data_IF_578944819564
#
_entry.id   IF_578944819564
#
_cell.length_a   1.000
_cell.length_b   1.000
_cell.length_c   1.000
_cell.angle_alpha   90.00
_cell.angle_beta   90.00
_cell.angle_gamma   90.00
#
_symmetry.space_group_name_H-M   'P 1'
#
loop_
_entity.id
_entity.type
_entity.pdbx_description
1 polymer ?
#
# COMPACT_ATOMS: atom_id res chain seq x y z
N UNK A 1 -20.02 31.76 -8.60
CA UNK A 1 -21.31 31.23 -9.77
C UNK A 1 -20.65 31.43 -11.40
N UNK A 2 -19.83 30.94 -11.74
CA UNK A 2 -19.94 31.09 -13.57
C UNK A 2 -20.24 29.59 -13.77
N UNK A 3 -21.24 29.70 -14.94
CA UNK A 3 -21.58 28.80 -15.77
C UNK A 3 -20.78 28.70 -17.12
N UNK A 4 -20.60 27.45 -17.43
CA UNK A 4 -19.95 27.12 -18.31
C UNK A 4 -21.42 26.93 -19.68
N UNK A 5 -20.99 27.48 -20.70
CA UNK A 5 -22.08 27.30 -21.96
C UNK A 5 -21.77 25.95 -22.44
N UNK A 6 -22.57 25.58 -22.77
CA UNK A 6 -23.17 24.37 -23.47
C UNK A 6 -23.21 24.95 -25.25
N UNK A 7 -22.63 23.98 -25.91
CA UNK A 7 -22.89 24.25 -27.53
C UNK A 7 -24.73 24.34 -28.17
N UNK A 8 -24.88 25.01 -28.65
CA UNK A 8 -26.36 25.04 -29.47
C UNK A 8 -26.17 23.67 -30.57
N UNK A 9 -26.94 23.14 -30.72
CA UNK A 9 -26.82 22.13 -32.13
C UNK A 9 -27.41 22.81 -33.26
N UNK A 10 -26.79 23.54 -33.59
CA UNK A 10 -27.22 24.17 -35.33
C UNK A 10 -25.59 24.23 -36.20
N UNK A 11 -24.73 23.29 -36.48
CA UNK A 11 -23.87 23.67 -37.49
C UNK A 11 -23.25 22.61 -37.92
N UNK A 12 -24.23 22.06 -38.88
CA UNK A 12 -23.91 21.28 -39.80
C UNK A 12 -23.34 21.57 -41.00
N UNK A 13 -22.38 21.52 -41.88
CA UNK A 13 -21.90 21.66 -43.10
C UNK A 13 -22.54 21.11 -44.37
N UNK A 14 -23.20 21.84 -44.94
CA UNK A 14 -24.16 21.38 -45.93
C UNK A 14 -23.04 20.72 -47.55
N UNK A 15 -22.91 19.95 -47.77
CA UNK A 15 -22.27 19.24 -48.45
C UNK A 15 -23.01 18.81 -49.90
N UNK A 16 -23.09 20.23 -50.64
CA UNK A 16 -23.60 20.81 -52.53
C UNK A 16 -23.02 19.58 -53.08
N UNK A 17 -24.39 18.97 -53.88
CA UNK A 17 -24.15 17.96 -54.95
C UNK A 17 -23.84 18.64 -56.01
N UNK A 18 -23.22 17.64 -57.27
CA UNK A 18 -23.12 18.03 -58.70
C UNK A 18 -21.76 16.81 -58.83
N UNK A 19 -22.17 15.98 -60.12
CA UNK A 19 -22.35 16.31 -61.40
C UNK A 19 -22.69 14.53 -62.48
N UNK A 20 -23.62 14.35 -62.86
CA UNK A 20 -24.32 13.62 -63.99
C UNK A 20 -23.22 12.61 -64.18
N UNK A 21 -23.86 11.59 -64.60
CA UNK A 21 -23.24 10.90 -65.74
C UNK A 21 -23.68 9.68 -66.20
N UNK A 22 -24.85 9.16 -66.90
CA UNK A 22 -24.89 8.23 -67.69
C UNK A 22 -25.31 7.05 -67.38
N UNK A 23 -26.28 6.79 -67.66
CA UNK A 23 -26.89 5.12 -68.02
C UNK A 23 -26.43 3.76 -68.35
N UNK A 24 -26.65 2.64 -67.76
CA UNK A 24 -26.69 1.58 -68.13
C UNK A 24 -27.75 0.54 -67.27
N UNK A 25 -29.12 0.27 -67.72
CA UNK A 25 -29.35 -0.88 -66.60
C UNK A 25 -29.40 -2.28 -66.89
N UNK A 26 -29.11 -3.24 -66.37
CA UNK A 26 -29.80 -4.23 -66.67
C UNK A 26 -31.00 -4.45 -65.16
N UNK A 27 -32.05 -5.16 -65.40
CA UNK A 27 -33.06 -5.72 -64.74
C UNK A 27 -32.25 -7.08 -64.01
N UNK A 28 -32.20 -6.88 -62.29
CA UNK A 28 -32.09 -7.86 -61.51
C UNK A 28 -32.93 -8.10 -60.29
N UNK A 29 -33.44 -9.05 -60.37
CA UNK A 29 -33.93 -9.76 -59.10
C UNK A 29 -34.51 -8.79 -58.06
N UNK A 30 -35.66 -8.59 -57.63
CA UNK A 30 -36.26 -8.31 -56.23
C UNK A 30 -35.48 -8.55 -55.28
N UNK A 31 -35.30 -8.43 -54.21
CA UNK A 31 -34.33 -9.20 -52.98
C UNK A 31 -35.51 -9.70 -52.58
N UNK A 32 -35.69 -11.24 -52.27
CA UNK A 32 -36.57 -11.65 -51.05
C UNK A 32 -36.13 -11.04 -49.85
N UNK A 33 -37.86 -10.97 -49.49
CA UNK A 33 -37.24 -10.57 -47.56
C UNK A 33 -36.69 -11.06 -47.04
N UNK A 34 -35.39 -10.45 -46.65
CA UNK A 34 -34.92 -11.34 -45.45
C UNK A 34 -35.69 -11.71 -44.27
N UNK A 35 -35.83 -13.06 -43.96
CA UNK A 35 -36.37 -13.81 -42.77
C UNK A 35 -35.98 -12.65 -41.85
N UNK A 36 -37.83 -12.25 -41.51
CA UNK A 36 -37.82 -11.63 -39.84
C UNK A 36 -37.31 -12.12 -38.99
N UNK A 37 -36.31 -11.66 -38.47
CA UNK A 37 -35.94 -12.46 -37.08
C UNK A 37 -36.47 -12.17 -36.58
N UNK A 38 -37.90 -13.17 -35.86
CA UNK A 38 -38.99 -12.92 -35.07
C UNK A 38 -38.46 -12.26 -33.39
N UNK A 39 -38.63 -11.04 -33.18
CA UNK A 39 -38.22 -10.84 -31.93
C UNK A 39 -38.33 -11.52 -30.89
N UNK A 40 -37.15 -11.61 -29.97
CA UNK A 40 -37.38 -12.29 -28.78
C UNK A 40 -38.50 -11.72 -27.63
N UNK A 41 -39.22 -12.47 -27.30
CA UNK A 41 -40.19 -12.21 -26.35
C UNK A 41 -39.58 -11.02 -25.57
N UNK A 42 -40.48 -10.19 -25.17
CA UNK A 42 -40.09 -9.24 -23.72
C UNK A 42 -39.75 -9.85 -22.92
N UNK A 43 -38.69 -9.95 -22.07
CA UNK A 43 -38.42 -10.02 -21.15
C UNK A 43 -38.38 -9.03 -19.56
N UNK A 44 -39.11 -9.66 -18.58
CA UNK A 44 -38.93 -8.99 -17.26
C UNK A 44 -37.84 -8.21 -16.79
N UNK A 45 -37.89 -7.28 -16.22
CA UNK A 45 -36.42 -6.70 -15.57
C UNK A 45 -35.85 -8.11 -14.50
N UNK A 46 -37.05 -8.37 -13.59
CA UNK A 46 -36.04 -9.77 -12.94
C UNK A 46 -35.59 -10.96 -13.91
N UNK A 47 -36.40 -11.25 -14.34
CA UNK A 47 -35.92 -12.48 -15.65
C UNK A 47 -34.51 -11.80 -16.54
N UNK A 48 -34.26 -10.65 -16.95
CA UNK A 48 -32.86 -9.91 -17.67
C UNK A 48 -31.88 -9.76 -16.33
N UNK A 49 -32.71 -9.62 -15.39
CA UNK A 49 -31.54 -9.53 -13.78
C UNK A 49 -31.53 -10.84 -13.42
N UNK A 50 -31.92 -12.15 -13.49
CA UNK A 50 -31.84 -13.21 -13.53
C UNK A 50 -30.70 -14.05 -14.39
N UNK A 51 -30.94 -13.79 -15.99
CA UNK A 51 -29.93 -13.72 -16.76
C UNK A 51 -28.62 -13.80 -16.58
N UNK A 52 -28.54 -12.30 -16.53
CA UNK A 52 -27.21 -11.57 -16.35
C UNK A 52 -26.19 -12.28 -15.19
N UNK A 53 -26.97 -12.27 -13.90
CA UNK A 53 -26.45 -13.24 -12.59
C UNK A 53 -26.16 -14.97 -13.26
N UNK A 54 -26.67 -15.22 -13.89
CA UNK A 54 -26.58 -16.73 -14.26
C UNK A 54 -25.47 -16.95 -15.08
N UNK A 55 -25.32 -15.68 -16.63
CA UNK A 55 -24.03 -15.61 -16.82
C UNK A 55 -22.93 -15.42 -16.54
N UNK A 56 -22.94 -14.30 -15.73
CA UNK A 56 -21.44 -14.04 -14.54
C UNK A 56 -20.98 -15.07 -13.53
N UNK A 57 -22.16 -16.08 -12.98
CA UNK A 57 -22.06 -17.06 -12.59
C UNK A 57 -21.01 -18.22 -13.31
N UNK A 58 -21.36 -18.16 -14.26
CA UNK A 58 -21.18 -19.78 -15.38
C UNK A 58 -19.61 -19.47 -16.31
N UNK A 59 -19.51 -18.15 -16.21
CA UNK A 59 -18.61 -17.56 -16.73
C UNK A 59 -17.00 -16.97 -16.50
N UNK A 60 -17.45 -16.26 -14.78
CA UNK A 60 -16.30 -15.86 -14.05
C UNK A 60 -15.61 -16.87 -13.43
N UNK A 61 -14.27 -17.07 -13.21
CA UNK A 61 -13.75 -18.13 -12.16
C UNK A 61 -14.42 -17.34 -10.76
N UNK A 62 -14.28 -18.89 -9.49
CA UNK A 62 -14.61 -18.54 -8.43
C UNK A 62 -13.52 -19.34 -7.69
N UNK A 63 -12.90 -18.27 -6.56
CA UNK A 63 -12.86 -16.68 -6.62
C UNK A 63 -11.97 -16.48 -7.87
N UNK A 64 -12.29 -14.81 -8.38
CA UNK A 64 -12.24 -13.95 -9.03
C UNK A 64 -10.64 -12.91 -8.14
N UNK A 65 -9.65 -12.50 -8.45
CA UNK A 65 -9.07 -12.01 -8.14
C UNK A 65 -8.73 -10.36 -8.53
N UNK A 66 -8.99 -9.27 -8.45
CA UNK A 66 -9.45 -8.19 -8.34
C UNK A 66 -8.09 -7.24 -8.20
N UNK A 67 -7.49 -6.32 -8.94
CA UNK A 67 -6.26 -5.52 -8.45
C UNK A 67 -7.04 -4.11 -9.08
N UNK A 68 -6.95 -3.00 -7.71
CA UNK A 68 -7.07 -1.58 -7.92
C UNK A 68 -7.20 -0.80 -6.99
N UNK A 69 -7.14 0.59 -6.88
CA UNK A 69 -6.91 1.67 -5.70
C UNK A 69 -8.34 1.75 -4.90
N UNK A 70 -8.69 1.58 -3.82
CA UNK A 70 -9.55 1.82 -2.38
C UNK A 70 -9.58 3.41 -2.75
N UNK A 71 -11.33 3.33 -2.72
CA UNK A 71 -11.90 4.22 -3.06
C UNK A 71 -13.42 4.38 -2.16
N UNK A 72 -13.33 5.66 -1.44
CA UNK A 72 -15.06 5.57 -0.51
C UNK A 72 -14.78 4.62 0.35
N UNK A 73 -13.86 4.14 0.95
CA UNK A 73 -13.94 3.39 2.24
C UNK A 73 -14.78 3.98 2.94
N UNK A 74 -15.44 3.15 3.52
CA UNK A 74 -16.69 3.20 4.76
C UNK A 74 -16.70 1.86 5.37
N UNK A 75 -16.19 2.05 6.94
CA UNK A 75 -16.40 1.03 7.90
C UNK A 75 -17.50 1.24 8.86
N UNK A 76 -18.66 0.53 8.69
CA UNK A 76 -19.98 0.36 9.56
C UNK A 76 -19.94 -0.78 10.44
N UNK A 77 -20.84 -1.55 9.88
CA UNK A 77 -20.90 -3.26 10.39
C UNK A 77 -19.92 -4.48 9.54
N UNK A 78 -19.71 -3.46 8.10
CA UNK A 78 -18.82 -4.45 6.93
C UNK A 78 -17.96 -3.24 6.29
N UNK A 79 -17.10 -3.38 5.82
CA UNK A 79 -16.36 -2.61 5.09
C UNK A 79 -16.91 -2.33 3.75
N UNK A 80 -17.53 -0.89 3.64
CA UNK A 80 -17.64 -0.90 1.72
C UNK A 80 -16.99 0.20 1.06
N UNK A 81 -16.32 -0.51 -0.17
CA UNK A 81 -15.32 0.50 -0.51
C UNK A 81 -15.77 0.68 -2.28
N UNK A 82 -14.74 1.05 -3.44
CA UNK A 82 -14.53 1.05 -4.56
C UNK A 82 -12.93 0.68 -4.65
N UNK A 83 -13.05 -0.56 -5.85
CA UNK A 83 -11.80 -0.20 -6.36
C UNK A 83 -11.50 -0.17 -7.75
N UNK A 84 -10.82 0.99 -7.51
CA UNK A 84 -10.80 1.51 -9.42
C UNK A 84 -9.23 1.50 -9.90
N UNK A 85 -9.63 1.61 -11.41
CA UNK A 85 -8.00 1.44 -12.20
C UNK A 85 -8.60 2.72 -12.72
N UNK A 86 -7.61 3.15 -14.52
CA UNK A 86 -7.24 4.51 -14.73
C UNK A 86 -8.63 4.40 -15.56
N UNK A 87 -9.57 3.33 -16.01
CA UNK A 87 -10.96 3.11 -17.23
C UNK A 87 -12.27 2.57 -16.05
N UNK A 88 -12.21 2.17 -14.97
CA UNK A 88 -13.21 1.55 -14.41
C UNK A 88 -13.46 1.81 -12.76
N UNK A 89 -14.70 1.65 -12.08
CA UNK A 89 -14.97 1.14 -10.96
C UNK A 89 -15.41 0.28 -10.26
N UNK A 90 -15.28 -0.83 -9.60
CA UNK A 90 -16.21 -2.07 -8.87
C UNK A 90 -16.20 -1.48 -7.72
N UNK A 91 -17.81 -1.72 -7.24
CA UNK A 91 -18.11 -1.66 -5.87
C UNK A 91 -17.91 -2.94 -5.31
N UNK A 92 -17.28 -2.66 -3.78
CA UNK A 92 -17.02 -4.14 -3.35
C UNK A 92 -17.42 -3.65 -1.62
N UNK A 93 -18.12 -5.67 -1.08
CA UNK A 93 -18.12 -5.22 0.33
C UNK A 93 -17.49 -6.58 0.76
N UNK A 94 -16.68 -6.23 1.76
CA UNK A 94 -16.25 -7.21 2.51
C UNK A 94 -17.05 -7.39 4.04
N UNK A 95 -17.50 -8.38 4.33
CA UNK A 95 -18.52 -8.98 5.50
C UNK A 95 -17.19 -8.72 6.67
N UNK A 96 -17.94 -8.47 7.95
CA UNK A 96 -17.06 -8.28 9.39
C UNK A 96 -16.55 -9.64 9.54
N UNK A 97 -16.61 -11.25 8.99
CA UNK A 97 -16.36 -12.05 9.08
C UNK A 97 -14.75 -12.01 8.48
N UNK A 98 -14.73 -11.23 7.25
CA UNK A 98 -13.58 -11.50 6.69
C UNK A 98 -12.52 -10.25 6.71
N UNK A 99 -13.27 -9.02 7.17
CA UNK A 99 -13.13 -7.66 7.74
C UNK A 99 -11.99 -7.58 9.00
N UNK A 100 -12.23 -8.76 10.40
CA UNK A 100 -11.87 -9.02 11.34
C UNK A 100 -10.61 -10.05 10.75
N UNK A 101 -10.03 -10.69 9.94
CA UNK A 101 -8.87 -11.15 9.15
C UNK A 101 -8.11 -10.52 8.68
N UNK A 102 -8.15 -9.35 8.44
CA UNK A 102 -7.30 -8.37 7.60
C UNK A 102 -6.82 -7.96 8.98
N UNK A 103 -4.46 -8.32 8.09
CA UNK A 103 -3.96 -7.87 8.95
C UNK A 103 -3.47 -6.06 8.97
N UNK A 104 -4.24 -5.26 8.40
CA UNK A 104 -4.21 -3.64 8.00
C UNK A 104 -5.22 -3.35 7.89
N UNK A 105 -5.32 -1.81 8.40
CA UNK A 105 -6.34 -1.08 7.99
C UNK A 105 -6.30 -0.50 6.84
N UNK A 106 -7.47 -0.84 5.77
CA UNK A 106 -7.36 -0.47 4.36
C UNK A 106 -8.12 0.71 4.72
N UNK A 107 -7.38 1.84 3.39
CA UNK A 107 -7.70 3.47 3.57
C UNK A 107 -7.54 3.64 2.24
N UNK A 108 -8.43 4.97 1.65
CA UNK A 108 -8.62 4.92 0.77
C UNK A 108 -7.04 5.54 -0.38
N UNK A 109 -6.91 5.38 -1.51
CA UNK A 109 -5.53 5.36 -2.29
C UNK A 109 -4.70 4.37 -2.60
N UNK A 110 -5.29 3.39 -1.02
CA UNK A 110 -4.27 2.19 -0.74
C UNK A 110 -4.43 0.99 -2.18
N UNK A 111 -3.41 0.83 -2.65
CA UNK A 111 -3.84 -0.46 -3.92
C UNK A 111 -3.55 -1.53 -3.29
N UNK A 112 -4.41 -2.43 -3.79
CA UNK A 112 -4.78 -4.04 -3.03
C UNK A 112 -5.32 -4.91 -4.15
N UNK A 113 -4.88 -6.23 -3.96
CA UNK A 113 -5.64 -7.40 -4.54
C UNK A 113 -6.44 -7.73 -3.53
N UNK A 114 -8.09 -7.43 -3.85
CA UNK A 114 -9.16 -8.38 -3.35
C UNK A 114 -9.48 -9.62 -3.86
N UNK A 115 -9.85 -10.52 -3.29
CA UNK A 115 -10.06 -11.74 -3.78
C UNK A 115 -11.45 -11.99 -3.08
N UNK A 116 -12.54 -12.84 -3.99
CA UNK A 116 -13.27 -12.99 -3.68
C UNK A 116 -14.85 -13.61 -4.97
N UNK A 117 -15.94 -13.39 -4.68
CA UNK A 117 -17.07 -13.63 -5.71
C UNK A 117 -17.60 -12.82 -6.25
N UNK A 118 -17.75 -12.76 -7.50
CA UNK A 118 -18.51 -11.47 -8.46
C UNK A 118 -19.78 -11.54 -8.05
N UNK A 119 -21.04 -11.01 -7.80
CA UNK A 119 -22.28 -11.02 -8.02
C UNK A 119 -23.12 -9.96 -8.36
N UNK A 120 -24.49 -10.35 -9.11
CA UNK A 120 -25.32 -8.82 -9.62
C UNK A 120 -26.30 -9.12 -8.29
N UNK A 121 -25.97 -6.96 -8.04
CA UNK A 121 -27.33 -6.69 -6.59
C UNK A 121 -28.28 -6.39 -7.32
N UNK A 122 -29.25 -6.83 -7.59
CA UNK A 122 -30.61 -7.28 -8.59
C UNK A 122 -31.42 -5.72 -7.67
N UNK A 123 -31.19 -5.40 -6.59
CA UNK A 123 -32.10 -4.87 -5.92
C UNK A 123 -31.59 -2.77 -7.02
N UNK A 124 -30.41 -2.91 -7.24
CA UNK A 124 -29.64 -1.73 -7.48
C UNK A 124 -28.75 -1.98 -9.09
N UNK A 125 -29.40 -2.91 -9.52
CA UNK A 125 -28.50 -3.09 -11.31
C UNK A 125 -27.16 -3.11 -10.64
N UNK A 126 -26.51 -3.36 -10.04
CA UNK A 126 -25.18 -3.26 -9.87
C UNK A 126 -24.37 -4.71 -9.61
N UNK A 127 -23.11 -4.62 -10.23
CA UNK A 127 -22.21 -5.42 -10.26
C UNK A 127 -21.54 -5.33 -9.00
N UNK A 128 -21.29 -6.23 -7.69
CA UNK A 128 -20.21 -5.95 -6.84
C UNK A 128 -19.30 -7.24 -6.59
N UNK A 129 -18.20 -7.08 -6.09
CA UNK A 129 -17.28 -7.82 -5.69
C UNK A 129 -17.62 -8.44 -4.53
N UNK A 130 -18.02 -8.97 -3.50
CA UNK A 130 -17.66 -9.77 -2.15
C UNK A 130 -16.37 -10.22 -1.82
N UNK A 131 -15.66 -9.62 -1.01
CA UNK A 131 -14.41 -9.53 -0.39
C UNK A 131 -14.14 -10.84 0.52
N UNK A 132 -13.44 -12.03 0.13
CA UNK A 132 -13.02 -12.79 1.45
C UNK A 132 -11.99 -12.67 1.62
N UNK A 133 -10.93 -12.00 1.12
CA UNK A 133 -9.34 -11.81 1.57
C UNK A 133 -9.30 -10.41 0.75
N UNK A 134 -8.67 -9.45 1.45
CA UNK A 134 -7.90 -8.34 1.10
C UNK A 134 -6.23 -8.50 1.37
N UNK A 135 -5.63 -8.30 0.10
CA UNK A 135 -3.96 -8.11 0.29
C UNK A 135 -3.49 -6.94 -0.30
N UNK A 136 -2.65 -5.72 0.41
CA UNK A 136 -1.77 -4.93 -0.08
C UNK A 136 -0.87 -5.25 -1.22
N UNK A 137 -1.16 -4.08 -2.62
CA UNK A 137 -0.10 -4.55 -3.42
C UNK A 137 1.30 -4.14 -3.18
N UNK A 138 2.46 -4.85 -3.00
CA UNK A 138 3.68 -4.77 -2.37
C UNK A 138 4.31 -5.25 -1.30
N UNK A 139 2.86 -5.49 -0.75
CA UNK A 139 3.75 -6.30 0.93
C UNK A 139 4.20 -7.64 0.46
N UNK A 140 3.83 -8.73 -0.17
CA UNK A 140 4.30 -9.95 -0.65
C UNK A 140 6.03 -10.15 -1.08
N UNK A 141 6.33 -8.86 -1.78
CA UNK A 141 7.37 -8.37 -2.25
C UNK A 141 8.49 -7.89 -1.29
N UNK A 142 8.03 -7.26 -0.51
CA UNK A 142 8.70 -6.24 0.49
C UNK A 142 8.79 -7.88 1.93
N UNK A 143 8.00 -8.60 1.74
CA UNK A 143 7.84 -9.92 3.05
C UNK A 143 9.16 -10.47 2.34
N UNK A 144 9.09 -10.98 1.16
CA UNK A 144 9.95 -11.99 0.65
C UNK A 144 11.51 -11.45 0.75
N UNK A 145 11.81 -10.01 0.48
CA UNK A 145 12.63 -9.54 0.42
C UNK A 145 13.44 -9.63 2.18
N UNK A 146 12.62 -9.14 2.58
CA UNK A 146 13.26 -9.12 4.15
C UNK A 146 13.16 -10.32 4.74
N UNK A 147 12.63 -11.46 4.06
CA UNK A 147 12.96 -12.88 4.39
C UNK A 147 14.48 -13.35 3.56
N UNK A 148 14.63 -12.90 2.79
CA UNK A 148 15.64 -13.24 1.86
C UNK A 148 16.92 -12.43 2.37
N UNK A 149 16.92 -11.55 3.40
CA UNK A 149 18.04 -10.59 3.97
C UNK A 149 17.97 -10.97 5.16
N UNK A 150 17.23 -11.06 5.61
CA UNK A 150 17.00 -12.15 7.21
C UNK A 150 18.11 -13.56 6.94
N UNK A 151 17.54 -14.09 5.72
CA UNK A 151 18.90 -15.33 5.63
C UNK A 151 20.27 -15.04 5.48
N UNK A 152 20.28 -14.34 4.43
CA UNK A 152 21.59 -13.79 4.09
C UNK A 152 22.41 -13.23 5.55
N UNK A 153 22.16 -12.04 6.23
CA UNK A 153 22.93 -12.01 7.43
C UNK A 153 22.45 -12.67 8.36
N UNK A 154 22.02 -13.57 8.43
CA UNK A 154 21.94 -14.78 9.56
C UNK A 154 22.93 -15.50 9.14
N UNK A 155 23.30 -16.09 8.14
CA UNK A 155 24.35 -16.96 7.55
C UNK A 155 25.84 -16.20 7.78
N UNK A 156 25.80 -14.87 7.61
CA UNK A 156 26.97 -13.74 8.07
C UNK A 156 27.10 -13.88 9.57
N UNK A 157 26.09 -14.01 10.42
CA UNK A 157 26.72 -13.96 12.24
C UNK A 157 26.35 -12.46 12.45
N UNK A 158 25.49 -11.87 11.81
CA UNK A 158 24.61 -10.32 12.21
C UNK A 158 23.85 -10.69 13.35
N UNK A 159 23.02 -11.80 13.80
CA UNK A 159 22.66 -11.66 14.60
C UNK A 159 23.03 -12.75 16.19
N UNK A 160 24.21 -13.20 16.07
CA UNK A 160 24.85 -13.42 16.56
C UNK A 160 24.89 -12.75 17.99
N UNK A 161 24.69 -13.20 19.07
CA UNK A 161 24.17 -13.08 20.92
C UNK A 161 25.59 -12.52 21.23
N UNK A 162 26.76 -13.78 20.87
CA UNK A 162 28.28 -13.15 21.31
C UNK A 162 28.60 -12.41 20.40
N UNK A 163 28.54 -11.40 19.79
CA UNK A 163 28.63 -9.92 19.29
C UNK A 163 28.16 -8.60 19.75
N UNK A 164 26.87 -9.10 20.45
CA UNK A 164 26.41 -8.11 20.82
C UNK A 164 26.91 -7.28 22.01
N UNK A 165 26.88 -5.98 22.03
CA UNK A 165 27.48 -5.53 23.00
C UNK A 165 27.14 -4.48 24.28
N UNK A 166 27.29 -5.24 25.57
CA UNK A 166 26.67 -4.66 26.73
C UNK A 166 26.15 -3.01 26.65
N UNK A 167 25.08 -3.16 27.52
CA UNK A 167 24.91 -1.56 27.42
C UNK A 167 25.10 -0.98 28.52
N UNK A 168 25.50 0.24 28.97
CA UNK A 168 26.15 0.84 29.83
C UNK A 168 24.94 0.87 30.82
N UNK A 169 25.24 0.85 32.26
CA UNK A 169 23.80 0.92 33.78
C UNK A 169 23.40 2.24 33.57
N UNK A 170 24.72 2.77 33.19
CA UNK A 170 24.47 4.12 34.04
C UNK A 170 24.81 4.86 32.81
N UNK A 171 24.10 5.20 31.34
CA UNK A 171 24.32 6.10 30.44
C UNK A 171 24.42 7.48 30.87
N UNK A 172 25.32 8.69 30.47
CA UNK A 172 25.64 9.89 31.36
C UNK A 172 25.11 10.43 29.62
N UNK A 173 25.40 9.84 28.53
CA UNK A 173 25.07 10.36 27.36
C UNK A 173 24.39 9.64 25.81
N UNK A 174 23.28 9.86 25.58
CA UNK A 174 23.01 8.81 24.66
C UNK A 174 22.24 10.07 23.45
N UNK A 175 23.04 9.47 22.23
CA UNK A 175 22.56 9.73 20.89
C UNK A 175 21.94 9.33 20.44
N UNK A 176 20.59 10.08 19.88
CA UNK A 176 19.15 9.95 19.78
C UNK A 176 19.34 9.83 18.20
N UNK A 177 19.26 9.06 17.26
CA UNK A 177 19.03 9.07 15.98
C UNK A 177 17.39 8.62 15.19
N UNK A 178 17.24 10.10 15.41
CA UNK A 178 15.63 9.75 14.47
C UNK A 178 15.45 11.15 14.26
N UNK A 179 14.39 11.80 13.56
CA UNK A 179 13.24 12.69 13.03
C UNK A 179 12.93 13.62 14.09
N UNK A 180 13.84 15.29 13.94
CA UNK A 180 13.64 16.26 15.20
C UNK A 180 11.59 16.73 15.09
N UNK A 181 11.20 16.18 14.16
CA UNK A 181 9.81 16.47 13.98
C UNK A 181 8.70 15.39 14.60
N UNK A 182 9.68 13.80 14.61
CA UNK A 182 8.63 13.11 15.40
C UNK A 182 8.28 12.81 16.48
N UNK A 183 6.81 11.96 16.91
CA UNK A 183 6.52 12.03 18.00
C UNK A 183 7.25 11.10 19.05
N UNK A 184 8.13 10.30 18.23
CA UNK A 184 9.05 9.40 19.45
C UNK A 184 10.30 9.76 20.15
N UNK A 185 10.78 11.27 19.03
CA UNK A 185 11.62 11.76 19.75
C UNK A 185 10.71 12.86 21.06
N UNK A 186 9.47 13.09 21.46
CA UNK A 186 9.27 13.74 22.15
C UNK A 186 9.25 12.47 23.43
N UNK A 187 8.98 11.13 22.99
CA UNK A 187 8.21 10.35 23.90
C UNK A 187 9.67 9.83 24.51
N UNK A 188 10.77 9.71 23.63
CA UNK A 188 11.70 9.90 24.77
C UNK A 188 12.73 10.43 25.63
N UNK A 189 12.37 12.32 24.82
CA UNK A 189 12.61 13.35 25.88
C UNK A 189 11.65 13.03 27.28
N UNK A 190 10.39 12.41 27.12
CA UNK A 190 9.37 12.86 28.42
C UNK A 190 9.77 11.95 29.33
N UNK A 191 10.45 10.49 28.71
CA UNK A 191 10.55 9.26 29.40
C UNK A 191 12.30 9.59 30.12
N UNK A 192 13.25 10.00 29.39
CA UNK A 192 14.14 10.17 29.99
C UNK A 192 14.20 11.03 31.34
N UNK A 193 13.37 12.02 31.44
CA UNK A 193 12.96 13.47 32.10
C UNK A 193 12.48 12.86 33.35
N UNK A 194 11.41 11.58 33.04
CA UNK A 194 10.87 11.25 34.34
C UNK A 194 11.75 10.24 34.76
N UNK A 195 13.12 9.85 34.22
CA UNK A 195 13.05 8.12 34.70
C UNK A 195 14.67 8.32 34.96
N UNK A 196 15.71 9.25 33.98
CA UNK A 196 16.68 9.29 33.95
C UNK A 196 17.32 11.37 33.96
N UNK A 197 16.84 12.00 34.86
CA UNK A 197 17.17 13.31 34.61
C UNK A 197 18.48 14.10 34.50
N UNK A 198 19.38 12.65 34.66
CA UNK A 198 20.43 13.37 34.76
C UNK A 198 21.58 12.82 33.47
N UNK A 199 20.56 12.13 32.21
CA UNK A 199 21.19 11.71 30.98
C UNK A 199 20.41 12.70 30.00
N UNK A 200 22.20 12.85 29.51
CA UNK A 200 21.96 13.97 28.08
C UNK A 200 21.26 13.24 26.42
N UNK A 201 20.77 13.71 26.19
CA UNK A 201 20.26 13.79 24.53
C UNK A 201 20.77 14.30 24.00
N UNK A 202 21.29 13.82 22.97
CA UNK A 202 22.08 14.52 21.93
C UNK A 202 21.31 14.11 20.33
N UNK A 203 20.49 15.09 19.87
CA UNK A 203 19.83 14.58 18.58
C UNK A 203 20.82 14.26 17.36
N UNK A 204 20.63 13.70 16.48
CA UNK A 204 21.07 13.38 15.19
C UNK A 204 19.71 13.43 14.42
N UNK A 205 19.85 14.60 13.49
CA UNK A 205 18.24 14.79 12.92
C UNK A 205 18.67 14.36 11.90
N UNK A 206 17.84 12.79 11.59
CA UNK A 206 17.75 12.14 10.47
C UNK A 206 15.87 12.01 9.59
N UNK A 207 16.22 11.77 8.19
CA UNK A 207 14.67 11.27 7.94
C UNK A 207 14.78 9.77 8.60
N UNK A 208 13.56 9.52 8.95
CA UNK A 208 13.21 8.17 9.07
C UNK A 208 12.10 7.25 8.36
N UNK A 209 12.39 7.94 7.20
CA UNK A 209 11.00 7.60 6.18
C UNK A 209 11.33 7.63 4.84
N UNK A 210 11.16 7.17 3.97
CA UNK A 210 11.13 7.51 2.42
C UNK A 210 12.77 7.02 1.98
N UNK A 211 12.76 7.33 0.21
CA UNK A 211 14.04 6.58 -0.19
C UNK A 211 15.46 7.40 0.78
N UNK A 212 15.62 7.92 1.16
CA UNK A 212 16.76 8.73 1.93
C UNK A 212 16.76 8.32 2.89
N UNK A 213 16.40 7.57 4.03
CA UNK A 213 15.79 7.57 5.32
C UNK A 213 17.13 6.79 5.54
N UNK A 214 17.18 5.36 4.66
CA UNK A 214 18.41 4.51 5.25
C UNK A 214 19.74 4.92 5.04
N UNK A 215 20.07 5.68 4.05
CA UNK A 215 21.53 6.14 3.88
C UNK A 215 21.95 7.03 4.93
N UNK A 216 20.66 8.03 5.32
CA UNK A 216 21.24 9.18 6.74
C UNK A 216 21.74 8.22 7.67
N UNK A 217 20.59 7.44 7.81
CA UNK A 217 20.40 6.34 9.17
C UNK A 217 21.91 6.20 8.93
N UNK A 218 22.13 5.37 8.21
CA UNK A 218 23.22 4.62 8.03
C UNK A 218 24.91 5.73 8.45
N UNK A 219 24.31 6.90 7.39
CA UNK A 219 25.90 7.84 7.79
C UNK A 219 26.03 8.27 9.33
N UNK A 220 24.23 9.23 9.74
CA UNK A 220 25.10 9.03 11.12
C UNK A 220 25.41 8.21 12.46
N UNK A 221 24.89 6.77 11.83
CA UNK A 221 25.70 6.02 12.88
C UNK A 221 26.92 5.53 12.62
N UNK A 222 27.43 5.73 10.98
CA UNK A 222 29.01 5.90 10.74
C UNK A 222 30.17 6.94 11.83
N UNK A 223 29.14 8.03 11.33
CA UNK A 223 29.98 8.62 12.00
C UNK A 223 29.69 9.38 13.65
N UNK A 224 28.83 8.62 14.49
CA UNK A 224 29.01 7.99 15.64
C UNK A 224 29.78 7.14 16.34
N UNK A 225 29.69 6.26 15.55
CA UNK A 225 30.93 5.15 15.48
C UNK A 225 32.20 5.41 15.79
N UNK A 226 32.36 7.27 14.67
CA UNK A 226 33.73 7.10 14.31
C UNK A 226 34.24 8.31 15.62
N UNK A 227 33.22 9.15 16.54
CA UNK A 227 33.52 10.15 16.90
C UNK A 227 32.85 10.07 18.15
N UNK A 228 31.83 9.33 18.45
CA UNK A 228 30.87 8.95 19.47
C UNK A 228 31.65 9.34 20.80
N UNK A 229 32.68 8.50 21.03
CA UNK A 229 33.26 8.16 22.22
C UNK A 229 34.37 9.57 22.44
N UNK A 230 34.94 10.58 21.48
CA UNK A 230 35.55 11.82 21.51
C UNK A 230 33.77 12.99 22.10
N UNK A 231 33.18 12.31 21.60
CA UNK A 231 31.42 13.05 22.31
C UNK A 231 31.44 12.80 23.85
N UNK A 232 31.88 11.91 24.21
CA UNK A 232 31.34 11.23 25.38
C UNK A 232 29.94 10.71 25.77
N UNK A 233 29.76 10.24 24.05
CA UNK A 233 28.49 9.41 23.92
C UNK A 233 28.78 7.88 24.26
N UNK A 234 27.59 7.67 25.30
CA UNK A 234 27.69 6.50 25.70
C UNK A 234 26.91 5.42 25.43
N UNK A 235 25.85 5.63 24.21
CA UNK A 235 24.88 4.53 23.44
C UNK A 235 24.17 5.12 22.58
N UNK A 236 23.83 4.83 21.41
CA UNK A 236 22.95 4.94 20.40
C UNK A 236 21.69 4.43 20.93
N UNK A 237 20.26 5.23 20.58
CA UNK A 237 19.10 5.17 20.53
C UNK A 237 18.73 5.54 18.94
N UNK A 238 18.19 4.48 18.23
CA UNK A 238 18.03 4.88 17.24
C UNK A 238 16.36 4.30 17.00
N UNK A 239 15.64 5.63 16.52
CA UNK A 239 13.61 5.19 17.32
C UNK A 239 12.90 6.11 15.95
N UNK A 240 12.05 5.22 15.63
CA UNK A 240 11.31 5.60 15.10
C UNK A 240 9.61 5.31 15.44
N UNK A 241 8.40 6.11 15.39
CA UNK A 241 7.11 5.67 15.72
C UNK A 241 6.65 4.52 15.04
N UNK A 242 5.60 4.09 15.07
CA UNK A 242 4.77 2.79 14.44
C UNK A 242 4.47 3.20 13.12
N UNK A 243 4.24 2.65 12.35
CA UNK A 243 3.94 2.96 10.62
C UNK A 243 3.55 1.54 9.82
N UNK A 244 3.02 1.84 9.09
CA UNK A 244 2.81 0.26 7.82
C UNK A 244 4.41 0.23 7.44
N UNK A 245 4.46 -1.31 7.05
CA UNK A 245 5.55 -1.67 6.86
C UNK A 245 6.37 -0.96 5.67
N UNK A 246 6.07 -0.55 4.44
CA UNK A 246 6.46 0.14 3.65
C UNK A 246 7.54 1.24 4.50
N UNK A 247 6.68 2.55 5.26
CA UNK A 247 7.18 3.55 5.98
C UNK A 247 7.93 2.88 7.36
N UNK A 248 8.34 1.74 7.29
CA UNK A 248 9.67 1.17 8.13
C UNK A 248 10.76 0.64 7.49
N UNK A 249 10.15 0.81 6.11
CA UNK A 249 11.30 -0.56 5.24
C UNK A 249 13.05 0.25 5.17
N UNK A 250 13.12 1.39 5.44
CA UNK A 250 14.15 1.80 5.25
C UNK A 250 15.32 1.43 6.74
N UNK A 251 14.86 1.07 7.93
CA UNK A 251 15.33 -0.53 8.66
C UNK A 251 15.65 -1.24 8.44
N UNK A 252 15.08 -1.97 7.30
CA UNK A 252 15.23 -3.68 6.79
C UNK A 252 16.21 -3.54 5.62
N UNK A 253 16.79 -2.06 4.81
CA UNK A 253 18.12 -1.86 4.13
C UNK A 253 19.22 -2.45 4.25
N UNK A 254 20.46 -3.48 3.43
CA UNK A 254 21.12 -3.66 3.94
C UNK A 254 21.84 -2.69 4.08
N UNK A 255 22.29 -1.64 4.03
CA UNK A 255 22.79 -0.24 4.38
C UNK A 255 22.69 -0.01 5.79
N UNK A 256 21.93 -0.21 5.91
CA UNK A 256 21.59 0.42 8.09
C UNK A 256 22.43 -0.78 8.64
N UNK A 257 21.71 -1.83 8.66
CA UNK A 257 22.15 -3.41 8.91
C UNK A 257 23.71 -3.56 8.69
N UNK A 258 24.10 -3.07 7.75
CA UNK A 258 26.11 -2.66 7.86
C UNK A 258 26.44 -1.76 8.91
N UNK A 259 25.57 -0.79 8.50
CA UNK A 259 26.02 0.11 9.61
C UNK A 259 26.20 -0.04 11.45
N UNK A 260 25.05 -0.52 11.83
CA UNK A 260 24.92 -1.41 13.06
C UNK A 260 25.85 -2.01 13.52
N UNK A 261 25.89 -3.04 12.59
CA UNK A 261 27.14 -4.16 12.61
C UNK A 261 28.19 -4.17 12.50
N UNK A 262 29.05 -2.77 12.29
CA UNK A 262 30.10 -2.63 12.03
C UNK A 262 30.22 -1.09 13.17
N UNK A 263 29.24 -0.46 13.87
CA UNK A 263 29.36 0.40 15.00
C UNK A 263 29.94 -0.11 16.27
N UNK A 264 30.93 0.99 16.85
CA UNK A 264 31.64 0.38 17.67
C UNK A 264 30.98 1.03 19.59
N UNK A 265 29.50 1.45 19.18
CA UNK A 265 29.05 2.21 19.75
C UNK A 265 27.90 0.76 20.24
N UNK A 266 27.35 0.74 21.73
CA UNK A 266 26.18 -0.09 21.94
C UNK A 266 25.13 0.57 21.27
N UNK A 267 24.28 -0.11 20.08
CA UNK A 267 23.04 0.54 19.70
C UNK A 267 21.61 -0.20 20.35
N UNK A 268 21.03 0.53 20.88
CA UNK A 268 19.61 0.11 21.26
C UNK A 268 18.59 0.57 19.84
N UNK A 269 18.22 -0.33 19.23
CA UNK A 269 16.78 -0.17 18.52
C UNK A 269 15.52 -0.29 18.67
N UNK A 270 14.69 1.10 18.75
CA UNK A 270 13.37 1.15 19.19
C UNK A 270 12.51 1.64 17.35
N UNK A 271 11.87 0.58 17.08
CA UNK A 271 11.16 0.75 15.89
C UNK A 271 10.16 0.38 15.53
N UNK A 272 9.18 1.09 15.34
CA UNK A 272 7.75 0.76 15.12
C UNK A 272 6.92 0.18 16.18
N UNK A 273 6.50 -0.94 16.28
CA UNK A 273 5.53 -1.65 17.65
C UNK A 273 6.26 -2.99 17.91
N UNK A 274 5.72 -3.47 19.05
CA UNK A 274 6.21 -5.05 19.57
C UNK A 274 5.85 -5.87 18.34
N UNK A 275 4.81 -6.04 17.54
CA UNK A 275 4.65 -6.59 16.33
C UNK A 275 5.73 -6.53 15.11
N UNK A 276 6.37 -5.09 15.05
CA UNK A 276 6.61 -5.06 14.16
C UNK A 276 8.46 -5.32 13.97
N UNK A 277 9.08 -6.04 13.76
CA UNK A 277 10.38 -6.97 13.45
C UNK A 277 11.17 -6.53 12.78
N UNK A 278 11.86 -5.50 13.15
CA UNK A 278 12.94 -4.90 11.66
C UNK A 278 14.61 -5.32 11.78
N UNK A 279 14.62 -5.60 10.58
CA UNK A 279 16.61 -5.51 10.52
C UNK A 279 17.22 -5.24 11.36
N UNK A 280 16.72 -3.93 11.44
CA UNK A 280 18.16 -3.00 11.94
C UNK A 280 18.08 -3.71 13.79
N UNK A 281 16.60 -3.92 14.28
CA UNK A 281 16.77 -4.73 15.73
C UNK A 281 17.06 -5.40 15.69
N UNK A 282 17.10 -6.55 14.94
CA UNK A 282 17.49 -7.77 14.76
C UNK A 282 19.31 -8.14 14.96
N UNK A 283 19.72 -6.76 14.41
CA UNK A 283 20.99 -6.54 14.47
C UNK A 283 21.85 -5.54 15.82
N UNK A 284 21.13 -5.01 16.03
CA UNK A 284 21.08 -4.29 16.93
C UNK A 284 21.57 -4.57 18.26
N UNK A 285 22.26 -4.20 19.28
CA UNK A 285 22.42 -4.58 20.59
C UNK A 285 21.70 -4.64 21.53
N UNK A 286 20.71 -3.82 21.51
CA UNK A 286 19.07 -4.62 22.41
C UNK A 286 18.04 -4.23 21.60
N UNK A 287 17.00 -3.98 21.82
CA UNK A 287 15.75 -3.72 21.38
C UNK A 287 14.70 -3.22 22.82
#
# INVERSE_FOLDING_TARGET
>A
MTRLPFPKPDDQPEFSAEMEGSAVSPSLGRPTPSREQAAAPPLTVSELSALVRQVLTDTLPTPVRVVGEISNFTYRTHCFFSLKDDGSTLRCVCFASAARKLGFTPTDGMQVVATGRIDYYEAQGQLQLYVDKLEPVGQGLLEMRFRALCQELRELGYFDIERKKPLPVFPRTIAVVTSRSGAALQDVINTTRRRCAGCRLLLFDVRVQGAAAAPEVAAAIDLLSRQGRRLGIDAILLTRGGGSMEDLWAFNERIVADAIHRCTLPIVAAIGHETDTTIAELVADAR
#
